data_IF_322548192400
#
_entry.id   IF_322548192400
#
_cell.length_a   1.000
_cell.length_b   1.000
_cell.length_c   1.000
_cell.angle_alpha   90.00
_cell.angle_beta   90.00
_cell.angle_gamma   90.00
#
_symmetry.space_group_name_H-M   'P 1'
#
loop_
_entity.id
_entity.type
_entity.pdbx_description
1 polymer ?
#
# COMPACT_ATOMS: atom_id res chain seq x y z
N UNK A 1 -31.57 -0.91 -69.34
CA UNK A 1 -30.57 -2.01 -69.00
C UNK A 1 -29.24 -1.69 -68.26
N UNK A 2 -29.27 -2.09 -66.35
CA UNK A 2 -28.62 -1.43 -65.71
C UNK A 2 -27.73 -2.75 -65.10
N UNK A 3 -26.23 -2.20 -65.40
CA UNK A 3 -25.63 -3.01 -64.84
C UNK A 3 -24.83 -2.85 -63.13
N UNK A 4 -25.30 -3.94 -62.68
CA UNK A 4 -24.39 -4.06 -61.42
C UNK A 4 -23.32 -4.52 -61.10
N UNK A 5 -22.52 -3.38 -60.58
CA UNK A 5 -21.06 -4.07 -60.42
C UNK A 5 -20.79 -4.59 -58.90
N UNK A 6 -20.29 -6.07 -58.55
CA UNK A 6 -19.93 -6.74 -57.37
C UNK A 6 -18.96 -5.90 -56.93
N UNK A 7 -19.00 -5.78 -55.68
CA UNK A 7 -18.04 -5.09 -54.89
C UNK A 7 -16.61 -6.36 -54.93
N UNK A 8 -15.78 -5.27 -55.39
CA UNK A 8 -14.07 -5.95 -55.34
C UNK A 8 -13.60 -6.19 -53.41
N UNK A 9 -12.94 -7.41 -53.54
CA UNK A 9 -12.47 -7.96 -52.47
C UNK A 9 -11.33 -6.94 -51.53
N UNK A 10 -10.83 -5.74 -52.03
CA UNK A 10 -10.85 -5.48 -51.47
C UNK A 10 -11.72 -4.04 -50.19
N UNK A 11 -12.85 -4.16 -49.96
CA UNK A 11 -13.58 -4.05 -49.09
C UNK A 11 -14.63 -4.83 -48.17
N UNK A 12 -13.37 -6.20 -48.23
CA UNK A 12 -13.92 -7.06 -47.19
C UNK A 12 -12.64 -7.15 -45.83
N UNK A 13 -11.60 -6.76 -46.11
CA UNK A 13 -10.40 -6.50 -45.47
C UNK A 13 -10.80 -5.28 -43.96
N UNK A 14 -11.55 -4.14 -44.67
CA UNK A 14 -11.86 -3.07 -43.69
C UNK A 14 -12.56 -3.26 -42.30
N UNK A 15 -13.56 -4.46 -42.48
CA UNK A 15 -14.52 -4.47 -41.36
C UNK A 15 -14.08 -5.42 -40.81
N UNK A 16 -12.92 -6.10 -40.53
CA UNK A 16 -12.64 -7.24 -39.50
C UNK A 16 -11.37 -6.24 -38.24
N UNK A 17 -11.41 -5.28 -38.29
CA UNK A 17 -10.51 -4.81 -37.21
C UNK A 17 -10.97 -3.62 -36.32
N UNK A 18 -12.88 -3.42 -36.31
CA UNK A 18 -13.11 -2.95 -34.61
C UNK A 18 -13.79 -4.23 -34.01
N UNK A 19 -13.32 -5.06 -33.70
CA UNK A 19 -13.20 -5.56 -32.38
C UNK A 19 -13.13 -5.19 -31.24
N UNK A 20 -13.73 -3.95 -30.48
CA UNK A 20 -13.58 -3.61 -29.34
C UNK A 20 -13.27 -4.46 -28.52
N UNK A 21 -12.23 -4.89 -28.05
CA UNK A 21 -11.61 -5.33 -26.47
C UNK A 21 -12.62 -4.59 -25.96
N UNK A 22 -13.40 -5.60 -25.46
CA UNK A 22 -14.92 -5.08 -24.40
C UNK A 22 -13.83 -5.45 -22.88
N UNK A 23 -13.69 -4.37 -22.58
CA UNK A 23 -12.73 -4.64 -20.81
C UNK A 23 -13.79 -5.28 -20.09
N UNK A 24 -12.96 -6.47 -19.76
CA UNK A 24 -13.81 -7.72 -19.29
C UNK A 24 -14.27 -6.81 -18.08
N UNK A 25 -15.36 -6.80 -17.36
CA UNK A 25 -15.72 -6.49 -16.53
C UNK A 25 -15.12 -6.58 -15.21
N UNK A 26 -14.67 -6.06 -14.25
CA UNK A 26 -13.35 -6.41 -13.29
C UNK A 26 -14.75 -6.65 -11.97
N UNK A 27 -14.86 -8.13 -12.16
CA UNK A 27 -15.77 -8.47 -10.94
C UNK A 27 -14.99 -8.89 -9.85
N UNK A 28 -15.26 -8.01 -8.36
CA UNK A 28 -14.47 -8.16 -7.28
C UNK A 28 -14.95 -9.54 -6.80
N UNK A 29 -13.97 -10.65 -6.69
CA UNK A 29 -14.07 -11.66 -5.35
C UNK A 29 -13.84 -11.67 -4.17
N UNK A 30 -12.93 -10.61 -3.78
CA UNK A 30 -12.89 -10.77 -2.63
C UNK A 30 -12.93 -9.54 -2.10
N UNK A 31 -12.82 -9.32 -0.70
CA UNK A 31 -13.04 -8.04 -0.18
C UNK A 31 -12.38 -6.71 -0.42
N UNK A 32 -12.66 -5.82 -0.31
CA UNK A 32 -11.16 -5.35 -0.84
C UNK A 32 -10.91 -3.59 0.61
N UNK A 33 -9.73 -3.84 0.81
CA UNK A 33 -8.91 -3.27 2.07
C UNK A 33 -8.28 -2.01 1.54
N UNK A 34 -8.55 -0.42 2.07
CA UNK A 34 -7.46 -0.03 2.00
C UNK A 34 -6.09 0.02 3.29
N UNK A 35 -4.83 -0.09 3.02
CA UNK A 35 -3.94 -0.27 3.92
C UNK A 35 -2.82 0.57 3.85
N UNK A 36 -1.58 1.21 3.94
CA UNK A 36 -0.62 2.02 3.60
C UNK A 36 0.18 1.59 4.98
N UNK A 37 1.39 2.48 4.47
CA UNK A 37 2.40 2.20 5.49
C UNK A 37 2.90 3.35 6.04
N UNK A 38 3.23 3.20 6.83
CA UNK A 38 3.58 5.03 7.87
C UNK A 38 4.56 4.63 8.92
N UNK A 39 5.28 5.39 9.70
CA UNK A 39 6.23 5.73 10.12
C UNK A 39 7.54 6.84 9.67
N UNK A 40 8.91 6.36 10.69
CA UNK A 40 9.93 7.68 9.91
C UNK A 40 10.49 7.07 9.13
N UNK A 41 11.44 8.33 8.15
CA UNK A 41 12.31 8.47 7.35
C UNK A 41 13.09 7.36 7.30
N UNK A 42 13.28 6.59 6.54
CA UNK A 42 14.57 5.43 7.31
C UNK A 42 14.13 4.27 7.73
N UNK A 43 12.94 3.98 8.18
CA UNK A 43 12.65 2.53 8.44
C UNK A 43 12.36 1.76 8.02
N UNK A 44 12.14 1.97 6.17
CA UNK A 44 12.21 0.82 5.24
C UNK A 44 10.51 0.92 5.16
N UNK A 45 9.66 1.49 4.86
CA UNK A 45 8.53 2.00 4.40
C UNK A 45 8.58 1.00 2.59
N UNK A 46 8.56 2.01 1.90
CA UNK A 46 8.93 1.62 1.05
C UNK A 46 9.59 0.46 0.79
N UNK A 47 10.51 -0.03 1.52
CA UNK A 47 11.16 -1.85 1.34
C UNK A 47 10.10 -2.92 1.66
N UNK A 48 9.50 -2.37 2.99
CA UNK A 48 8.12 -2.97 2.89
C UNK A 48 7.72 -3.57 2.14
N UNK A 49 6.96 -2.42 1.74
CA UNK A 49 5.84 -2.65 0.62
C UNK A 49 6.23 -3.82 -0.85
N UNK A 50 7.63 -2.74 -1.14
CA UNK A 50 8.15 -3.63 -2.39
C UNK A 50 8.44 -5.41 -2.25
N UNK A 51 8.66 -5.67 -0.54
CA UNK A 51 9.01 -7.22 -0.33
C UNK A 51 7.42 -8.10 -0.01
N UNK A 52 6.55 -7.11 0.56
CA UNK A 52 4.81 -7.43 0.47
C UNK A 52 5.03 -7.77 -1.03
N UNK A 53 4.76 -7.22 -1.98
CA UNK A 53 4.33 -7.54 -2.90
C UNK A 53 5.22 -8.72 -3.92
N UNK A 54 6.68 -8.45 -3.29
CA UNK A 54 7.43 -9.81 -4.15
C UNK A 54 7.09 -11.18 -3.02
N UNK A 55 6.72 -10.85 -2.08
CA UNK A 55 6.75 -12.21 -1.16
C UNK A 55 5.04 -12.97 -1.61
N UNK A 56 4.40 -12.48 -1.53
CA UNK A 56 2.94 -12.86 -2.24
C UNK A 56 2.27 -13.11 -3.33
N UNK A 57 3.64 -12.57 -4.77
CA UNK A 57 3.89 -13.02 -6.14
C UNK A 57 4.56 -14.62 -6.01
N UNK A 58 5.36 -14.15 -5.50
CA UNK A 58 6.22 -15.80 -5.55
C UNK A 58 5.87 -17.04 -4.69
N UNK A 59 4.88 -16.53 -3.69
CA UNK A 59 4.36 -17.66 -2.45
C UNK A 59 2.97 -18.31 -3.20
N UNK A 60 2.09 -17.07 -3.71
CA UNK A 60 0.44 -17.32 -4.13
C UNK A 60 0.39 -17.26 -5.51
N UNK A 61 1.38 -16.50 -6.42
CA UNK A 61 1.18 -16.18 -7.80
C UNK A 61 -0.25 -14.67 -8.21
N UNK A 62 -0.32 -14.19 -6.71
CA UNK A 62 -0.91 -13.13 -6.96
C UNK A 62 -0.23 -11.68 -6.58
N UNK A 63 -0.78 -10.63 -7.79
CA UNK A 63 -0.32 -9.40 -7.77
C UNK A 63 0.87 -9.29 -9.03
N UNK A 64 0.97 -8.03 -9.62
CA UNK A 64 2.40 -7.98 -10.16
C UNK A 64 3.29 -7.65 -8.58
N UNK A 65 4.55 -8.39 -8.90
CA UNK A 65 5.88 -7.53 -8.18
C UNK A 65 5.90 -6.31 -8.70
N UNK A 66 6.03 -5.34 -7.54
CA UNK A 66 6.44 -3.65 -7.89
C UNK A 66 7.85 -3.80 -7.38
N UNK A 67 9.17 -3.55 -7.73
CA UNK A 67 10.35 -3.57 -7.86
C UNK A 67 9.95 -1.63 -6.80
N UNK A 68 11.40 -1.41 -5.87
CA UNK A 68 11.33 -0.34 -5.29
C UNK A 68 11.71 1.01 -6.07
N UNK A 69 11.87 0.66 -7.24
CA UNK A 69 12.55 1.87 -8.38
C UNK A 69 11.41 1.93 -8.82
N UNK A 70 9.67 1.16 -8.89
CA UNK A 70 8.89 1.34 -9.44
C UNK A 70 7.69 2.14 -8.38
N UNK A 71 8.12 2.14 -7.21
CA UNK A 71 7.02 2.92 -6.43
C UNK A 71 7.71 3.79 -5.73
N UNK A 72 8.46 4.30 -6.14
CA UNK A 72 9.65 5.60 -6.02
C UNK A 72 9.75 6.65 -7.48
N UNK A 73 8.24 6.96 -8.45
CA UNK A 73 8.93 6.78 -9.59
C UNK A 73 9.26 8.36 -9.77
N UNK A 74 9.41 9.35 -9.20
CA UNK A 74 10.03 10.46 -8.97
C UNK A 74 10.98 10.75 -9.46
N UNK A 75 12.30 11.30 -10.30
CA UNK A 75 13.58 11.63 -10.37
C UNK A 75 14.18 12.09 -9.21
N UNK A 76 13.38 12.56 -8.33
CA UNK A 76 13.60 13.30 -6.90
C UNK A 76 13.64 12.70 -5.92
N UNK A 77 12.89 11.70 -5.70
CA UNK A 77 12.63 10.39 -4.80
C UNK A 77 13.87 9.45 -5.01
N UNK A 78 14.33 9.57 -6.27
CA UNK A 78 15.44 8.53 -6.53
C UNK A 78 16.95 9.06 -6.00
N UNK A 79 16.76 10.34 -6.32
CA UNK A 79 18.15 11.06 -6.01
C UNK A 79 17.89 11.44 -4.91
N UNK A 80 17.45 11.45 -3.92
CA UNK A 80 17.46 11.91 -2.67
C UNK A 80 17.13 10.76 -2.11
N UNK A 81 16.49 9.42 -2.46
CA UNK A 81 16.04 7.97 -1.84
C UNK A 81 15.08 7.92 -0.77
N UNK A 82 14.45 8.59 -0.30
CA UNK A 82 13.14 9.32 -0.12
C UNK A 82 12.06 9.43 -0.81
N UNK A 83 11.04 8.96 0.36
CA UNK A 83 9.62 8.85 -0.22
C UNK A 83 9.13 10.49 -0.73
N UNK A 84 8.52 10.87 -1.60
CA UNK A 84 7.66 12.25 -1.67
C UNK A 84 6.43 12.88 -1.79
N UNK A 85 5.75 11.57 -2.91
CA UNK A 85 4.71 11.75 -3.13
C UNK A 85 3.51 10.09 -2.62
N UNK A 86 2.99 9.93 -2.42
CA UNK A 86 2.15 8.82 -2.16
C UNK A 86 1.99 7.75 -3.67
N UNK A 87 2.67 6.27 -3.01
CA UNK A 87 2.30 6.01 -4.20
C UNK A 87 1.77 4.75 -4.71
N UNK A 88 0.79 3.82 -4.70
CA UNK A 88 -0.75 3.27 -5.00
C UNK A 88 0.49 1.87 -5.66
N UNK A 89 0.16 1.00 -4.42
CA UNK A 89 0.46 -0.62 -5.23
C UNK A 89 -0.71 -1.60 -4.88
N UNK A 90 -1.15 -2.85 -5.49
CA UNK A 90 -2.20 -3.38 -5.53
C UNK A 90 -1.71 -4.97 -5.59
N UNK A 91 -1.94 -5.64 -3.94
CA UNK A 91 -2.19 -7.35 -4.41
C UNK A 91 -3.13 -7.79 -3.80
N UNK A 92 -2.96 -9.36 -3.90
CA UNK A 92 -4.02 -10.09 -2.87
C UNK A 92 -2.97 -11.00 -1.69
N UNK A 93 -3.89 -11.34 -0.51
CA UNK A 93 -3.90 -12.45 -0.07
C UNK A 93 -4.75 -13.36 -0.32
N UNK A 94 -4.63 -14.61 0.20
CA UNK A 94 -5.85 -15.60 -0.22
C UNK A 94 -7.41 -14.86 0.64
N UNK A 95 -7.55 -14.44 1.42
CA UNK A 95 -8.66 -13.49 1.84
C UNK A 95 -9.20 -12.47 1.28
N UNK A 96 -8.05 -11.60 1.05
CA UNK A 96 -8.55 -10.05 0.61
C UNK A 96 -7.75 -9.69 -0.82
N UNK A 97 -8.28 -8.52 -1.03
CA UNK A 97 -7.60 -7.65 -2.00
C UNK A 97 -7.51 -6.11 -1.65
N UNK A 98 -6.04 -6.11 -1.63
CA UNK A 98 -5.76 -4.76 -0.94
C UNK A 98 -5.34 -3.24 -1.61
N UNK A 99 -5.91 -2.50 -1.62
CA UNK A 99 -4.70 -1.27 -2.16
C UNK A 99 -4.12 -0.52 -1.02
N UNK A 100 -2.68 -0.76 -1.67
CA UNK A 100 -1.40 -0.04 -0.17
C UNK A 100 -1.20 1.22 -1.05
N UNK A 101 -1.09 2.05 0.14
CA UNK A 101 -0.45 3.62 -0.14
C UNK A 101 0.49 3.79 0.46
N UNK A 102 2.26 3.62 -0.08
CA UNK A 102 2.82 4.04 0.53
C UNK A 102 3.32 5.69 1.01
N UNK A 103 3.37 5.87 2.05
CA UNK A 103 3.32 6.78 2.72
C UNK A 103 4.64 7.54 2.57
N UNK A 104 4.85 8.90 2.53
CA UNK A 104 6.83 9.63 2.45
C UNK A 104 6.49 9.66 4.35
N UNK A 105 7.52 9.52 5.02
CA UNK A 105 8.33 9.41 6.20
C UNK A 105 8.70 10.80 6.62
N UNK A 106 9.12 11.67 5.57
CA UNK A 106 9.81 13.22 6.01
C UNK A 106 8.80 13.82 6.06
N UNK A 107 9.25 15.03 7.42
CA UNK A 107 8.47 16.23 7.68
C UNK A 107 7.86 17.09 6.83
N UNK A 108 8.75 17.26 6.12
CA UNK A 108 8.39 18.30 5.03
C UNK A 108 7.03 17.92 3.83
N UNK A 109 6.66 16.43 3.80
CA UNK A 109 6.01 16.03 3.09
C UNK A 109 4.80 15.13 4.01
N UNK A 110 4.02 15.76 5.45
CA UNK A 110 3.65 15.37 6.02
C UNK A 110 1.77 15.75 5.55
N UNK A 111 1.64 16.55 4.27
CA UNK A 111 0.45 17.00 4.23
C UNK A 111 0.28 15.81 2.71
N UNK A 112 1.08 15.22 2.11
CA UNK A 112 1.06 13.96 1.27
C UNK A 112 0.48 12.60 2.39
N UNK A 113 1.51 12.80 3.33
CA UNK A 113 1.23 11.44 4.58
C UNK A 113 -0.66 11.18 5.15
N UNK A 114 -0.87 12.68 5.52
CA UNK A 114 -2.54 12.82 5.61
C UNK A 114 -3.21 12.70 4.80
N UNK A 115 -2.84 13.03 3.56
CA UNK A 115 -3.65 12.70 2.03
C UNK A 115 -3.78 11.05 2.13
N UNK A 116 -2.93 10.46 2.05
CA UNK A 116 -2.72 9.28 2.03
C UNK A 116 -3.54 8.41 2.89
N UNK A 117 -3.15 8.52 4.12
CA UNK A 117 -3.62 8.21 5.21
C UNK A 117 -4.80 8.08 5.65
N UNK A 118 -5.50 9.49 5.08
CA UNK A 118 -7.23 9.26 5.18
C UNK A 118 -7.81 8.40 4.04
N UNK A 119 -7.32 7.61 3.48
CA UNK A 119 -7.82 6.48 2.74
C UNK A 119 -7.85 5.28 3.69
N UNK A 120 -6.88 4.84 4.64
CA UNK A 120 -6.39 3.74 4.87
C UNK A 120 -8.07 3.21 5.23
N UNK A 121 -7.97 2.24 5.67
CA UNK A 121 -9.27 1.48 6.29
C UNK A 121 -8.07 0.55 8.05
N UNK A 122 -7.17 0.66 7.97
CA UNK A 122 -5.73 0.36 8.49
C UNK A 122 -4.49 0.72 8.10
N UNK A 123 -3.55 0.60 8.92
CA UNK A 123 -2.10 0.96 8.85
C UNK A 123 -1.10 0.26 9.14
N UNK A 124 -0.14 0.00 8.37
CA UNK A 124 1.03 -0.68 9.07
C UNK A 124 2.49 0.46 9.57
N UNK A 125 2.27 0.30 10.75
CA UNK A 125 3.54 1.28 10.98
C UNK A 125 4.42 0.40 11.06
N UNK A 126 5.44 1.16 10.67
CA UNK A 126 7.38 0.67 10.46
C UNK A 126 8.02 1.47 11.23
N UNK A 127 8.72 0.31 12.31
CA UNK A 127 9.94 0.69 13.42
C UNK A 127 10.80 -0.06 12.89
N UNK A 128 12.18 0.73 12.82
CA UNK A 128 13.15 -0.05 13.16
C UNK A 128 13.67 -0.02 14.59
N UNK A 129 14.09 -1.56 14.25
CA UNK A 129 14.38 -2.00 15.67
C UNK A 129 15.91 -1.77 16.00
N UNK A 130 16.52 -1.35 15.50
CA UNK A 130 17.94 -0.49 15.63
C UNK A 130 17.58 0.93 16.74
N UNK A 131 16.97 1.49 15.84
CA UNK A 131 16.37 3.04 16.32
C UNK A 131 15.11 3.42 17.52
N UNK A 132 14.43 2.53 16.93
CA UNK A 132 13.32 2.41 18.11
C UNK A 132 11.95 3.61 17.32
N UNK A 133 11.00 4.00 18.23
CA UNK A 133 10.32 5.13 17.42
C UNK A 133 10.57 6.73 17.62
N UNK A 134 10.95 6.84 16.89
CA UNK A 134 11.23 8.63 16.01
C UNK A 134 10.29 9.61 16.19
N UNK A 135 10.87 10.74 16.01
CA UNK A 135 10.06 11.96 15.97
C UNK A 135 8.87 12.11 15.04
N UNK A 136 9.05 11.36 13.98
CA UNK A 136 7.93 11.52 12.97
C UNK A 136 6.94 10.27 12.81
N UNK A 137 7.68 9.18 13.90
CA UNK A 137 6.76 8.33 14.60
C UNK A 137 5.46 8.38 15.32
N UNK A 138 5.81 9.14 15.95
CA UNK A 138 4.91 9.81 16.84
C UNK A 138 4.07 10.63 16.14
N UNK A 139 4.17 11.66 15.24
CA UNK A 139 3.73 12.60 14.44
C UNK A 139 2.66 11.95 13.43
N UNK A 140 3.36 10.80 12.60
CA UNK A 140 2.90 9.86 12.18
C UNK A 140 1.46 8.84 12.75
N UNK A 141 1.26 8.41 13.80
CA UNK A 141 0.14 7.84 14.85
C UNK A 141 -0.82 8.56 14.97
N UNK A 142 -0.42 10.40 15.64
CA UNK A 142 -1.18 11.32 16.39
C UNK A 142 -1.79 11.69 14.45
N UNK A 143 -1.50 11.72 13.65
CA UNK A 143 -1.97 12.09 12.72
C UNK A 143 -2.83 11.34 12.14
N UNK A 144 -2.51 10.00 11.58
CA UNK A 144 -3.33 8.53 11.62
C UNK A 144 -4.56 8.71 12.48
N UNK A 145 -4.67 9.05 13.66
CA UNK A 145 -5.70 9.17 14.80
C UNK A 145 -6.75 10.45 14.51
N UNK A 146 -5.90 11.60 14.26
CA UNK A 146 -6.95 12.46 13.58
C UNK A 146 -7.29 12.38 12.07
N UNK A 147 -7.59 11.69 11.61
CA UNK A 147 -7.61 11.10 10.11
C UNK A 147 -8.90 10.32 10.07
N UNK A 148 -9.00 9.18 11.01
CA UNK A 148 -9.76 8.30 11.46
C UNK A 148 -9.03 6.96 11.18
N UNK A 149 -7.73 6.59 10.74
CA UNK A 149 -7.15 5.92 10.96
C UNK A 149 -7.65 4.56 12.01
N UNK A 150 -8.72 3.86 11.56
CA UNK A 150 -9.32 3.02 12.70
C UNK A 150 -8.50 1.84 13.53
N UNK A 151 -7.26 1.36 13.06
CA UNK A 151 -6.29 0.32 13.36
C UNK A 151 -5.61 0.45 12.60
N UNK A 152 -3.71 -0.39 13.46
CA UNK A 152 -2.40 -0.15 13.47
C UNK A 152 -1.87 -1.34 13.47
N UNK A 153 -1.51 -1.85 12.62
CA UNK A 153 -0.83 -3.35 12.83
C UNK A 153 0.97 -2.95 12.54
N UNK A 154 1.85 -3.33 13.64
CA UNK A 154 3.68 -2.86 13.45
C UNK A 154 4.26 -3.91 13.14
N UNK A 155 4.95 -3.10 12.24
CA UNK A 155 6.16 -3.93 11.87
C UNK A 155 7.46 -3.75 12.47
N UNK A 156 8.14 -4.67 12.71
CA UNK A 156 9.35 -4.41 13.74
C UNK A 156 10.28 -4.65 12.67
N UNK A 157 10.87 -3.14 11.91
CA UNK A 157 11.87 -3.77 10.55
C UNK A 157 13.60 -3.55 11.16
N UNK A 158 14.28 -4.22 10.49
CA UNK A 158 15.56 -3.97 11.00
C UNK A 158 16.19 -5.04 11.86
N UNK A 159 15.47 -6.08 11.96
CA UNK A 159 15.70 -6.94 13.23
C UNK A 159 17.16 -7.82 12.84
N UNK A 160 17.48 -7.97 11.92
CA UNK A 160 18.73 -8.61 11.64
C UNK A 160 20.14 -7.63 11.89
N UNK A 161 19.91 -6.87 12.50
CA UNK A 161 20.92 -5.60 12.79
C UNK A 161 21.05 -5.32 14.27
N UNK A 162 20.20 -6.14 14.74
CA UNK A 162 20.18 -5.89 16.58
C UNK A 162 20.30 -7.71 16.99
N UNK A 163 21.48 -8.00 17.67
CA UNK A 163 21.67 -9.49 18.15
C UNK A 163 20.80 -9.22 19.70
N UNK A 164 20.60 -8.21 20.50
CA UNK A 164 20.07 -8.15 21.63
C UNK A 164 18.76 -8.08 21.43
N UNK A 165 17.95 -9.33 22.25
CA UNK A 165 16.87 -9.77 22.41
C UNK A 165 16.15 -9.16 23.03
N UNK A 166 16.89 -8.12 24.71
CA UNK A 166 16.45 -7.58 25.41
C UNK A 166 15.96 -6.12 24.94
N UNK A 167 16.89 -5.75 24.19
CA UNK A 167 16.49 -4.39 23.15
C UNK A 167 15.08 -4.28 22.37
N UNK A 168 15.20 -5.94 21.56
CA UNK A 168 13.82 -5.85 20.59
C UNK A 168 12.02 -6.09 22.12
N UNK A 169 12.75 -6.37 22.86
CA UNK A 169 11.75 -6.41 23.75
C UNK A 169 11.30 -4.76 24.50
N UNK A 170 12.74 -3.98 24.64
CA UNK A 170 12.43 -2.89 25.22
C UNK A 170 11.42 -1.71 24.13
N UNK A 171 12.04 -1.96 22.13
CA UNK A 171 11.57 -1.07 21.31
C UNK A 171 9.96 -1.60 21.38
N UNK A 172 9.60 -2.73 21.47
CA UNK A 172 7.79 -3.45 21.50
C UNK A 172 7.54 -2.95 22.44
N UNK A 173 8.03 -2.58 24.30
CA UNK A 173 7.29 -1.75 24.78
C UNK A 173 6.85 -0.56 24.42
N UNK A 174 8.17 0.42 24.43
CA UNK A 174 8.05 1.41 23.78
C UNK A 174 7.16 2.13 22.63
N UNK A 175 6.21 0.80 21.73
CA UNK A 175 6.10 0.92 20.85
C UNK A 175 4.44 0.84 21.44
N UNK A 176 4.13 0.25 22.49
CA UNK A 176 2.99 -0.01 22.84
C UNK A 176 2.87 0.94 23.36
N UNK A 177 3.49 1.11 24.30
CA UNK A 177 2.75 2.16 25.26
C UNK A 177 2.63 3.72 24.04
N UNK A 178 3.05 3.96 23.14
CA UNK A 178 3.31 5.02 21.98
C UNK A 178 1.86 4.42 21.57
N UNK A 179 1.22 3.85 21.83
CA UNK A 179 0.14 3.68 20.81
C UNK A 179 -0.98 3.50 21.65
N UNK A 180 -0.52 3.41 22.45
CA UNK A 180 -1.82 3.49 24.06
C UNK A 180 -2.21 5.07 24.26
N UNK A 181 -1.00 6.40 24.05
CA UNK A 181 -0.90 7.49 24.14
C UNK A 181 -1.90 7.77 23.63
N UNK A 182 -1.90 7.46 22.15
CA UNK A 182 -2.50 8.30 21.28
C UNK A 182 -3.80 7.58 20.81
N UNK A 183 -4.36 6.62 21.66
CA UNK A 183 -5.98 5.69 22.22
C UNK A 183 -5.92 4.45 20.66
N UNK A 184 -4.85 4.29 20.70
CA UNK A 184 -4.66 2.78 19.94
C UNK A 184 -4.69 1.48 20.56
N UNK A 185 -5.05 0.60 20.38
CA UNK A 185 -4.96 -0.70 21.36
C UNK A 185 -3.75 -0.99 21.27
N UNK A 186 -2.76 -0.61 21.79
CA UNK A 186 -1.43 -0.62 22.20
C UNK A 186 -1.19 -2.25 22.63
N UNK A 187 -1.79 -2.53 23.71
CA UNK A 187 -2.14 -3.77 24.22
C UNK A 187 -2.08 -5.15 23.65
N UNK A 188 -3.11 -4.87 22.46
CA UNK A 188 -3.27 -6.04 21.46
C UNK A 188 -3.29 -5.81 19.87
N UNK A 189 -2.49 -4.81 20.14
CA UNK A 189 -1.80 -4.58 18.45
C UNK A 189 -0.96 -5.43 18.02
N UNK A 190 -1.23 -6.42 17.07
CA UNK A 190 -0.48 -6.75 16.54
C UNK A 190 1.35 -6.07 16.37
N UNK A 191 2.19 -6.86 16.63
CA UNK A 191 3.54 -6.40 16.44
C UNK A 191 4.21 -7.90 15.77
N UNK A 192 4.52 -7.59 14.50
CA UNK A 192 5.67 -8.49 13.86
C UNK A 192 7.11 -8.31 13.99
N UNK A 193 7.74 -9.26 14.22
CA UNK A 193 9.16 -8.26 14.33
C UNK A 193 10.18 -8.89 12.88
N UNK A 194 11.08 -8.74 11.81
CA UNK A 194 11.80 -9.08 10.93
C UNK A 194 12.56 -8.23 10.16
N UNK A 195 12.82 -8.66 8.69
CA UNK A 195 13.63 -7.68 8.02
C UNK A 195 12.83 -7.86 6.47
N UNK A 196 12.64 -6.48 6.40
CA UNK A 196 11.56 -6.51 4.63
C UNK A 196 12.86 -6.46 3.73
N UNK A 197 14.20 -5.84 4.33
CA UNK A 197 15.60 -6.28 3.13
C UNK A 197 15.86 -7.58 3.14
N UNK A 198 16.11 -8.05 3.84
CA UNK A 198 16.02 -9.54 3.79
C UNK A 198 15.00 -10.95 3.13
N UNK A 199 13.84 -10.42 3.13
CA UNK A 199 12.87 -10.91 2.44
C UNK A 199 12.70 -10.42 1.01
N UNK A 200 13.22 -9.60 0.80
CA UNK A 200 13.43 -9.49 -0.76
C UNK A 200 14.53 -10.09 -1.29
N UNK A 201 15.84 -9.80 -0.16
CA UNK A 201 16.81 -11.27 -0.88
C UNK A 201 16.39 -12.97 -0.87
N UNK A 202 15.77 -13.08 -0.09
CA UNK A 202 14.80 -14.65 0.04
C UNK A 202 13.33 -14.43 0.51
N UNK A 203 12.33 -14.36 -0.49
CA UNK A 203 10.84 -14.38 -0.25
C UNK A 203 10.83 -15.83 0.11
N UNK A 204 11.07 -17.16 0.07
CA UNK A 204 11.09 -18.51 0.06
C UNK A 204 11.26 -18.67 1.30
N UNK A 205 12.59 -17.92 2.05
CA UNK A 205 13.09 -18.19 3.46
C UNK A 205 12.41 -17.81 5.07
N UNK A 206 13.01 -17.67 5.73
CA UNK A 206 12.51 -16.86 6.80
C UNK A 206 11.83 -15.78 7.43
N UNK A 207 12.82 -15.04 6.62
CA UNK A 207 12.46 -13.07 6.76
C UNK A 207 11.16 -12.95 5.63
N UNK A 208 10.93 -14.04 4.45
CA UNK A 208 9.49 -14.09 3.93
C UNK A 208 8.34 -14.74 4.54
N UNK A 209 8.53 -15.84 5.44
CA UNK A 209 7.83 -16.12 6.36
C UNK A 209 7.39 -14.85 7.64
N UNK A 210 8.12 -14.36 7.71
CA UNK A 210 7.67 -12.88 8.66
C UNK A 210 6.64 -11.88 7.64
N UNK A 211 7.07 -11.62 6.48
CA UNK A 211 5.89 -10.80 6.03
C UNK A 211 4.54 -11.33 5.58
N UNK A 212 4.77 -12.72 5.20
CA UNK A 212 3.37 -13.71 5.46
C UNK A 212 2.71 -13.53 6.65
N UNK A 213 3.36 -13.32 8.05
CA UNK A 213 3.02 -13.65 9.39
C UNK A 213 2.12 -11.98 9.35
N UNK A 214 2.86 -11.06 9.07
CA UNK A 214 2.19 -9.61 9.15
C UNK A 214 1.15 -9.62 8.27
N UNK A 215 0.99 -10.07 6.81
CA UNK A 215 -0.35 -9.81 6.67
C UNK A 215 -1.29 -10.67 6.82
N UNK A 216 -1.25 -12.10 7.31
CA UNK A 216 -2.32 -12.75 8.20
C UNK A 216 -2.79 -12.10 9.65
N UNK A 217 -1.83 -11.22 9.93
CA UNK A 217 -2.27 -10.40 11.17
C UNK A 217 -3.23 -9.12 10.75
N UNK A 218 -2.62 -8.66 9.38
CA UNK A 218 -3.94 -7.59 9.25
C UNK A 218 -4.91 -8.32 8.69
N UNK A 219 -4.55 -9.34 7.72
CA UNK A 219 -6.44 -9.93 7.41
C UNK A 219 -6.83 -10.32 8.92
N UNK A 220 -6.20 -10.54 10.08
CA UNK A 220 -6.84 -10.77 11.26
C UNK A 220 -7.54 -9.32 12.16
N UNK A 221 -6.56 -8.59 12.10
CA UNK A 221 -7.02 -7.80 13.21
C UNK A 221 -7.51 -6.77 12.47
N UNK A 222 -7.71 -6.05 11.29
CA UNK A 222 -8.14 -4.99 10.86
C UNK A 222 -9.32 -5.70 10.03
N UNK A 223 -10.79 -5.15 10.49
CA UNK A 223 -11.98 -5.64 9.85
C UNK A 223 -12.45 -5.26 8.40
N UNK A 224 -13.15 -6.30 7.75
CA UNK A 224 -13.59 -6.00 6.56
C UNK A 224 -14.34 -4.08 6.70
N UNK A 225 -13.91 -3.52 6.01
CA UNK A 225 -14.66 -2.07 6.23
C UNK A 225 -16.19 -1.98 5.69
N UNK A 226 -16.83 -1.44 6.66
CA UNK A 226 -18.55 -0.99 6.13
C UNK A 226 -18.30 -0.15 4.57
N UNK A 227 -18.93 -0.12 4.52
CA UNK A 227 -19.23 0.36 2.87
C UNK A 227 -20.99 1.40 2.75
N UNK A 228 -20.70 3.03 3.82
CA UNK A 228 -21.96 3.25 3.56
C UNK A 228 -22.74 3.85 1.63
N UNK A 229 -23.28 2.67 1.86
CA UNK A 229 -23.39 2.79 -0.27
C UNK A 229 -25.00 3.35 -0.33
N UNK A 230 -25.83 3.65 0.60
CA UNK A 230 -27.11 4.30 0.95
C UNK A 230 -26.72 5.91 0.92
N UNK A 231 -25.62 6.41 1.11
CA UNK A 231 -25.14 7.86 1.44
C UNK A 231 -24.93 8.54 0.32
N UNK A 232 -24.97 10.05 -0.37
CA UNK A 232 -24.39 10.75 -1.54
C UNK A 232 -23.09 10.26 -1.39
N UNK A 233 -22.63 10.54 -3.10
CA UNK A 233 -21.54 10.27 -3.37
C UNK A 233 -20.42 11.31 -2.69
N UNK A 234 -19.34 10.63 -1.92
CA UNK A 234 -18.83 11.48 -1.31
C UNK A 234 -16.90 11.18 -1.82
N UNK A 235 -15.76 12.05 -2.53
CA UNK A 235 -14.80 11.41 -2.86
C UNK A 235 -13.70 12.81 -2.06
N UNK A 236 -13.30 12.38 -1.28
CA UNK A 236 -12.07 13.64 -0.99
C UNK A 236 -11.07 13.19 -2.05
N UNK A 237 -10.70 14.18 -2.30
CA UNK A 237 -9.79 14.44 -3.21
C UNK A 237 -7.73 14.09 -2.89
N UNK A 238 -7.48 13.10 -3.94
CA UNK A 238 -6.35 13.09 -3.57
C UNK A 238 -5.17 13.95 -4.95
N UNK A 239 -5.67 13.49 -6.26
CA UNK A 239 -4.67 13.93 -6.88
C UNK A 239 -5.93 14.55 -8.09
N UNK A 240 -5.05 15.84 -8.48
CA UNK A 240 -5.85 16.61 -9.55
C UNK A 240 -4.89 16.72 -10.72
N UNK A 241 -4.74 16.26 -11.86
CA UNK A 241 -4.49 16.21 -12.97
C UNK A 241 -5.44 16.35 -14.47
N UNK A 242 -4.57 17.18 -15.59
CA UNK A 242 -5.10 17.31 -16.78
C UNK A 242 -4.85 16.54 -18.02
N UNK A 243 -5.84 15.86 -18.26
CA UNK A 243 -5.59 14.98 -19.66
C UNK A 243 -6.50 15.74 -20.77
N UNK A 244 -5.24 16.06 -22.03
CA UNK A 244 -5.47 16.54 -23.11
C UNK A 244 -7.04 15.97 -23.83
N UNK A 245 -7.59 16.79 -24.00
CA UNK A 245 -9.45 16.25 -24.40
C UNK A 245 -10.10 15.34 -23.93
N UNK A 246 -9.75 15.27 -21.99
CA UNK A 246 -11.22 14.94 -21.44
C UNK A 246 -11.33 15.94 -19.97
N UNK A 247 -10.07 16.95 -20.45
CA UNK A 247 -9.99 17.99 -19.06
C UNK A 247 -9.79 17.68 -17.77
N UNK A 248 -9.86 18.02 -16.50
CA UNK A 248 -9.56 18.25 -15.60
C UNK A 248 -10.43 16.80 -14.54
N UNK A 249 -9.32 15.57 -14.47
CA UNK A 249 -9.65 14.46 -13.68
C UNK A 249 -9.02 14.57 -12.69
N UNK A 250 -9.80 13.80 -11.46
CA UNK A 250 -9.04 13.68 -9.79
C UNK A 250 -9.36 12.50 -9.40
N UNK A 251 -8.54 11.99 -8.40
CA UNK A 251 -8.61 10.57 -7.97
C UNK A 251 -9.31 11.04 -6.70
N UNK A 252 -9.33 9.71 -5.96
CA UNK A 252 -9.69 9.73 -4.51
C UNK A 252 -10.73 8.53 -4.35
N UNK A 253 -10.60 8.31 -2.89
CA UNK A 253 -11.15 7.12 -2.50
C UNK A 253 -13.10 7.28 -2.61
N UNK A 254 -13.72 6.44 -3.00
CA UNK A 254 -15.05 6.23 -2.99
C UNK A 254 -15.74 6.10 -1.64
#
# INVERSE_FOLDING_TARGET
MQIKQRPTEANKKEKKGDKQMAKSKFERTKPHVNIGTIGHVDHGKTTLTAAITLVLNKRYGSGEFVDYAHIDKAPEERERGITISTSHVEYETERRHYAHVDCPGHADYVKNMITGAAQMDGAILVVSAADGPMPQTREHILLSRQVGVPYIVVFMNKVDQVDDEELLELVEMEIRELLSEYEFDGDNTPIIAGSALKALEDPEGEWGDKIIQLMEAVDAYIPDPERATDKPFLMPIEDVFTITGRGTVTTGRV
#
